data_IF_067486972002
#
_entry.id   IF_067486972002
#
_cell.length_a   1.000
_cell.length_b   1.000
_cell.length_c   1.000
_cell.angle_alpha   90.00
_cell.angle_beta   90.00
_cell.angle_gamma   90.00
#
_symmetry.space_group_name_H-M   'P 1'
#
loop_
_entity.id
_entity.type
_entity.pdbx_description
1 polymer ?
#
# COMPACT_ATOMS: atom_id res chain seq x y z
N UNK A 1 -24.26 -2.39 30.55
CA UNK A 1 -23.27 -2.70 29.77
C UNK A 1 -22.47 -3.28 29.30
N UNK A 2 -23.19 -3.91 28.01
CA UNK A 2 -22.81 -5.17 27.52
C UNK A 2 -22.34 -4.39 26.02
N UNK A 3 -22.82 -3.26 25.91
CA UNK A 3 -22.88 -3.01 24.41
C UNK A 3 -21.41 -2.06 24.35
N UNK A 4 -21.26 -1.51 25.06
CA UNK A 4 -19.19 -1.02 25.08
C UNK A 4 -18.63 -1.79 24.77
N UNK A 5 -18.96 -3.10 25.25
CA UNK A 5 -17.23 -3.85 25.34
C UNK A 5 -17.41 -4.70 23.80
N UNK A 6 -18.39 -5.04 23.00
CA UNK A 6 -18.47 -5.52 21.90
C UNK A 6 -18.13 -4.29 20.45
N UNK A 7 -18.34 -3.01 20.92
CA UNK A 7 -17.92 -2.42 20.12
C UNK A 7 -16.41 -1.99 20.32
N UNK A 8 -15.73 -2.12 21.33
CA UNK A 8 -14.36 -1.70 21.68
C UNK A 8 -13.26 -3.17 21.22
N UNK A 9 -13.94 -4.52 21.60
CA UNK A 9 -13.46 -5.58 20.39
C UNK A 9 -13.33 -5.50 19.21
N UNK A 10 -14.64 -5.39 18.50
CA UNK A 10 -15.03 -4.66 16.76
C UNK A 10 -13.39 -3.72 16.21
N UNK A 11 -13.53 -2.63 17.37
CA UNK A 11 -12.60 -1.64 16.97
C UNK A 11 -11.48 -1.60 16.70
N UNK A 12 -10.87 -2.36 18.00
CA UNK A 12 -9.12 -3.34 18.37
C UNK A 12 -9.28 -4.34 17.17
N UNK A 13 -10.25 -5.05 16.80
CA UNK A 13 -10.01 -6.23 16.07
C UNK A 13 -9.62 -5.54 14.62
N UNK A 14 -10.51 -4.34 14.19
CA UNK A 14 -10.83 -3.94 12.97
C UNK A 14 -8.99 -3.20 12.69
N UNK A 15 -8.39 -2.64 13.70
CA UNK A 15 -7.31 -1.82 13.77
C UNK A 15 -6.02 -2.91 13.54
N UNK A 16 -6.40 -4.38 14.37
CA UNK A 16 -5.46 -5.25 14.26
C UNK A 16 -5.36 -5.75 12.67
N UNK A 17 -6.72 -5.74 11.90
CA UNK A 17 -7.22 -6.40 10.56
C UNK A 17 -6.23 -5.52 9.52
N UNK A 18 -6.41 -4.02 9.48
CA UNK A 18 -6.05 -3.15 9.19
C UNK A 18 -4.21 -2.85 8.90
N UNK A 19 -3.85 -2.84 10.34
CA UNK A 19 -2.42 -3.32 10.40
C UNK A 19 -1.71 -4.57 9.28
N UNK A 20 -2.38 -5.56 9.95
CA UNK A 20 -1.91 -6.80 8.77
C UNK A 20 -2.21 -6.62 7.14
N UNK A 21 -3.18 -5.77 6.92
CA UNK A 21 -3.25 -5.74 5.41
C UNK A 21 -2.06 -4.21 5.06
N UNK A 22 -1.80 -2.80 5.53
CA UNK A 22 -0.95 -2.61 5.71
C UNK A 22 0.19 -3.21 5.77
N UNK A 23 0.70 -3.73 6.13
CA UNK A 23 1.99 -4.54 6.71
C UNK A 23 2.18 -5.60 5.17
N UNK A 24 1.63 -6.43 4.97
CA UNK A 24 1.14 -6.73 3.53
C UNK A 24 1.47 -6.30 2.22
N UNK A 25 0.55 -4.95 2.32
CA UNK A 25 0.76 -4.28 1.24
C UNK A 25 2.39 -3.22 1.03
N UNK A 26 3.15 -3.26 2.06
CA UNK A 26 4.15 -2.85 2.37
C UNK A 26 5.45 -3.85 1.96
N UNK A 27 4.77 -4.92 2.66
CA UNK A 27 5.95 -6.17 1.86
C UNK A 27 5.68 -6.17 0.37
N UNK A 28 4.59 -6.66 0.05
CA UNK A 28 4.67 -6.28 -1.40
C UNK A 28 5.10 -5.26 -2.39
N UNK A 29 4.60 -3.77 -2.16
CA UNK A 29 5.30 -3.23 -2.65
C UNK A 29 7.13 -3.15 -2.13
N UNK A 30 7.60 -3.46 -1.30
CA UNK A 30 9.03 -4.01 -0.67
C UNK A 30 9.41 -5.23 -2.44
N UNK A 31 8.94 -5.70 -2.08
CA UNK A 31 8.86 -7.16 -3.36
C UNK A 31 8.81 -6.77 -4.65
N UNK A 32 8.16 -5.92 -5.08
CA UNK A 32 7.53 -5.65 -6.63
C UNK A 32 8.87 -4.60 -6.85
N UNK A 33 9.26 -3.89 -5.87
CA UNK A 33 10.67 -3.17 -6.16
C UNK A 33 11.41 -3.80 -6.52
N UNK A 34 11.77 -4.79 -5.74
CA UNK A 34 13.20 -5.71 -6.10
C UNK A 34 12.79 -7.04 -7.07
N UNK A 35 11.52 -7.36 -7.48
CA UNK A 35 11.54 -7.79 -8.71
C UNK A 35 11.59 -7.00 -9.85
N UNK A 36 11.24 -5.50 -9.89
CA UNK A 36 11.47 -4.70 -11.19
C UNK A 36 13.02 -4.30 -11.36
N UNK A 37 13.82 -4.55 -10.18
CA UNK A 37 15.15 -4.50 -10.52
C UNK A 37 15.99 -6.03 -10.88
N UNK A 38 15.22 -7.07 -10.81
CA UNK A 38 15.69 -8.04 -11.16
C UNK A 38 15.13 -8.51 -12.76
N UNK A 39 14.38 -7.90 -13.33
CA UNK A 39 13.63 -8.25 -14.41
C UNK A 39 14.80 -7.61 -15.67
N UNK A 40 15.45 -7.70 -16.05
CA UNK A 40 15.96 -7.36 -17.47
C UNK A 40 15.54 -6.31 -18.31
N UNK A 41 13.98 -6.49 -18.33
CA UNK A 41 13.26 -5.89 -19.12
C UNK A 41 12.56 -4.10 -18.40
N UNK A 42 13.09 -4.02 -17.48
CA UNK A 42 12.52 -3.21 -16.14
C UNK A 42 13.81 -2.80 -15.90
N UNK A 43 14.43 -3.01 -15.43
CA UNK A 43 15.84 -2.57 -15.19
C UNK A 43 16.54 -1.47 -15.78
N UNK A 44 16.22 -0.22 -14.53
CA UNK A 44 16.57 0.94 -14.53
C UNK A 44 15.96 2.04 -15.09
N UNK A 45 14.13 1.13 -14.62
CA UNK A 45 13.09 2.58 -15.07
C UNK A 45 12.72 2.83 -13.98
N UNK A 46 13.43 2.45 -12.32
CA UNK A 46 13.66 2.88 -11.23
C UNK A 46 14.79 3.27 -10.74
N UNK A 47 15.72 4.39 -10.31
CA UNK A 47 17.06 4.93 -10.16
C UNK A 47 17.08 4.04 -9.18
N UNK A 48 18.57 4.00 -8.19
CA UNK A 48 18.84 2.90 -7.40
C UNK A 48 18.37 4.07 -6.01
N UNK A 49 18.29 5.23 -5.96
CA UNK A 49 17.93 6.48 -5.14
C UNK A 49 16.72 6.24 -4.47
N UNK A 50 16.09 6.46 -5.23
CA UNK A 50 14.20 6.23 -4.98
C UNK A 50 14.22 4.47 -4.73
N UNK A 51 14.78 3.92 -5.59
CA UNK A 51 14.69 2.07 -4.86
C UNK A 51 15.26 1.67 -3.66
N UNK A 52 16.28 2.83 -3.02
CA UNK A 52 16.87 2.37 -1.97
C UNK A 52 15.61 2.91 -0.86
N UNK A 53 15.18 4.47 -1.45
CA UNK A 53 14.34 5.05 -0.22
C UNK A 53 13.13 4.84 -0.32
N UNK A 54 12.54 4.04 -1.32
CA UNK A 54 11.11 3.48 -1.28
C UNK A 54 11.56 2.08 -0.27
N UNK A 55 12.51 1.32 -0.48
CA UNK A 55 12.87 0.16 0.67
C UNK A 55 12.90 0.48 1.67
N UNK A 56 13.96 1.60 2.40
CA UNK A 56 13.81 1.82 3.43
C UNK A 56 12.61 2.32 4.17
N UNK A 57 11.69 3.25 3.47
CA UNK A 57 10.29 3.79 4.19
C UNK A 57 9.81 2.38 4.19
N UNK A 58 9.71 1.14 3.38
CA UNK A 58 8.76 -0.22 3.53
C UNK A 58 9.23 -0.69 5.09
N UNK A 59 10.87 -0.46 5.29
CA UNK A 59 10.83 -1.92 6.04
C UNK A 59 10.79 -0.59 7.80
N UNK A 60 10.93 0.68 7.38
CA UNK A 60 10.56 1.53 9.03
C UNK A 60 9.23 1.68 9.54
N UNK A 61 8.40 1.84 8.34
CA UNK A 61 6.51 1.75 8.64
C UNK A 61 6.46 0.09 9.13
N UNK A 62 6.96 -0.87 8.52
CA UNK A 62 6.64 -2.52 9.06
C UNK A 62 7.49 -2.82 10.66
N UNK A 63 8.68 -1.81 10.52
CA UNK A 63 9.36 -1.66 12.30
C UNK A 63 8.65 -1.13 13.12
N UNK A 64 7.84 0.07 12.57
CA UNK A 64 6.64 0.49 13.50
C UNK A 64 5.40 0.36 13.53
N UNK A 65 5.41 -1.00 12.96
CA UNK A 65 3.52 -1.61 12.98
C UNK A 65 3.63 -2.70 13.80
N UNK A 66 5.43 -3.11 13.94
CA UNK A 66 5.60 -4.19 14.52
C UNK A 66 6.41 -3.97 16.08
N UNK A 67 6.44 -2.52 16.87
CA UNK A 67 6.73 -2.03 17.57
C UNK A 67 5.50 -1.55 18.29
N UNK A 68 4.35 -0.97 17.45
CA UNK A 68 3.52 -0.43 18.15
C UNK A 68 2.29 -0.90 17.93
N UNK A 69 2.42 -2.69 18.23
CA UNK A 69 1.16 -3.45 18.08
C UNK A 69 0.58 -3.20 19.20
N UNK A 70 0.38 -3.10 20.30
CA UNK A 70 -0.76 -2.16 21.59
C UNK A 70 -1.08 -0.82 21.63
N UNK A 71 -0.50 0.40 19.85
CA UNK A 71 -0.83 1.70 20.28
C UNK A 71 -2.31 1.67 19.81
N UNK A 72 -3.11 2.35 20.35
CA UNK A 72 -4.31 3.31 20.19
C UNK A 72 -4.17 3.58 19.42
N UNK A 73 -5.47 3.82 18.52
CA UNK A 73 -6.72 4.13 17.57
C UNK A 73 -5.89 5.24 17.18
N UNK A 74 -5.84 6.43 17.47
CA UNK A 74 -5.49 7.70 17.44
C UNK A 74 -4.12 7.85 16.92
N UNK A 75 -3.26 7.09 17.64
CA UNK A 75 -1.81 6.92 17.14
C UNK A 75 -1.39 6.28 15.65
N UNK A 76 -2.23 5.10 15.88
CA UNK A 76 -2.57 4.53 14.66
C UNK A 76 -2.81 5.52 13.45
N UNK A 77 -4.05 6.15 13.57
CA UNK A 77 -4.65 7.28 12.67
C UNK A 77 -4.05 8.32 12.08
N UNK A 78 -2.86 8.78 13.07
CA UNK A 78 -2.04 9.67 13.11
C UNK A 78 -0.77 8.90 11.68
N UNK A 79 -0.04 8.12 12.45
CA UNK A 79 0.56 7.35 11.23
C UNK A 79 0.72 6.99 10.06
N UNK A 80 -0.31 6.59 9.74
CA UNK A 80 -1.49 6.52 9.10
C UNK A 80 -1.31 7.49 7.98
N UNK A 81 -1.46 9.02 8.37
CA UNK A 81 -1.39 10.21 7.48
C UNK A 81 -0.46 10.48 6.84
N UNK A 82 0.93 10.07 7.26
CA UNK A 82 2.51 9.65 8.01
C UNK A 82 2.72 9.12 6.60
N UNK A 83 1.90 7.36 6.73
CA UNK A 83 2.18 6.82 5.75
C UNK A 83 1.50 7.11 4.19
N UNK A 84 0.36 7.42 4.49
CA UNK A 84 0.11 8.27 2.89
C UNK A 84 0.91 8.74 2.34
N UNK A 85 1.11 9.51 2.96
CA UNK A 85 2.33 11.11 2.20
C UNK A 85 3.62 10.11 1.59
N UNK A 86 3.89 8.94 2.44
CA UNK A 86 5.26 8.24 1.86
C UNK A 86 5.12 7.12 0.64
N UNK A 87 3.60 6.35 1.05
CA UNK A 87 3.09 5.36 0.06
C UNK A 87 2.76 6.17 -1.23
N UNK A 88 1.78 6.89 -1.20
CA UNK A 88 1.57 7.77 -2.38
C UNK A 88 2.20 7.91 -3.66
N UNK A 89 3.27 8.60 -3.83
CA UNK A 89 4.45 8.76 -4.29
C UNK A 89 4.81 7.72 -5.03
N UNK A 90 5.01 6.62 -3.90
CA UNK A 90 5.73 5.33 -4.24
C UNK A 90 5.13 4.70 -5.04
N UNK A 91 3.44 4.53 -4.38
CA UNK A 91 2.17 3.71 -5.58
C UNK A 91 2.39 4.26 -6.72
N UNK A 92 2.22 5.29 -7.22
CA UNK A 92 2.45 6.53 -8.65
C UNK A 92 3.50 5.81 -9.20
N UNK A 93 4.92 5.93 -8.38
CA UNK A 93 6.13 5.39 -9.04
C UNK A 93 6.10 4.09 -9.55
N UNK A 94 5.24 3.05 -9.04
CA UNK A 94 5.44 1.52 -9.60
C UNK A 94 4.46 1.40 -10.42
N UNK A 95 3.38 2.13 -10.15
CA UNK A 95 2.23 1.60 -11.27
C UNK A 95 2.51 2.53 -12.61
N UNK A 96 3.37 3.47 -12.38
CA UNK A 96 4.07 4.09 -13.65
C UNK A 96 4.53 3.18 -14.51
N UNK A 97 5.94 2.49 -13.24
CA UNK A 97 7.05 1.74 -14.27
C UNK A 97 6.60 0.45 -14.43
N UNK A 98 5.63 -0.23 -13.62
CA UNK A 98 4.99 -1.66 -14.06
C UNK A 98 4.26 -0.94 -15.29
N UNK A 99 4.52 -0.34 -16.23
CA UNK A 99 3.62 -0.45 -17.74
C UNK A 99 2.30 -0.77 -18.01
N UNK A 100 1.88 -0.70 -16.99
CA UNK A 100 0.37 -0.73 -16.84
C UNK A 100 -0.17 0.61 -17.79
N UNK A 101 -0.84 0.60 -18.85
CA UNK A 101 -1.48 1.88 -19.41
C UNK A 101 -2.26 2.12 -18.56
N UNK A 102 -2.35 3.80 -18.33
CA UNK A 102 -3.14 4.20 -18.05
C UNK A 102 -4.75 3.64 -18.30
N UNK A 103 -5.15 3.30 -17.69
CA UNK A 103 -6.59 2.57 -17.65
C UNK A 103 -7.56 4.44 -17.29
N UNK A 104 -7.69 5.26 -18.34
CA UNK A 104 -8.05 6.42 -17.81
C UNK A 104 -8.21 7.69 -18.66
N UNK A 105 -8.30 7.37 -20.17
CA UNK A 105 -8.88 7.57 -21.45
C UNK A 105 -10.09 7.74 -20.85
N UNK A 106 -11.21 8.49 -20.01
CA UNK A 106 -12.55 8.72 -20.52
C UNK A 106 -13.37 8.75 -21.75
N UNK A 107 -13.79 7.53 -22.19
CA UNK A 107 -14.85 7.84 -23.27
C UNK A 107 -14.61 6.52 -24.26
N UNK A 108 -14.71 5.30 -24.64
CA UNK A 108 -15.38 4.67 -25.00
C UNK A 108 -16.87 3.84 -24.73
N UNK A 109 -18.16 4.67 -24.46
CA UNK A 109 -19.44 3.76 -25.41
C UNK A 109 -19.26 2.74 -25.18
N UNK A 110 -20.25 2.23 -24.51
CA UNK A 110 -20.93 0.83 -24.54
C UNK A 110 -21.43 0.35 -25.65
N UNK A 111 -21.26 -0.27 -25.99
CA UNK A 111 -21.90 -1.13 -27.53
C UNK A 111 -21.80 -2.44 -26.98
N UNK A 112 -22.85 -3.18 -26.21
CA UNK A 112 -23.37 -4.47 -26.20
C UNK A 112 -23.52 -5.12 -27.95
N UNK A 113 -22.96 -5.42 -28.38
CA UNK A 113 -24.01 -6.15 -29.62
C UNK A 113 -24.58 -7.63 -29.21
N UNK A 114 -25.69 -7.30 -29.23
CA UNK A 114 -26.56 -8.29 -29.30
C UNK A 114 -26.17 -9.82 -30.18
N UNK A 115 -26.36 -10.79 -29.54
CA UNK A 115 -25.75 -12.14 -30.17
C UNK A 115 -27.31 -12.36 -30.04
N UNK A 116 -27.30 -12.36 -31.57
CA UNK A 116 -28.71 -13.42 -32.52
C UNK A 116 -28.82 -14.56 -31.42
#
# INVERSE_FOLDING_TARGET
>A
MMQEGISKYKDEDALLWDKLSSKNSLESCSFNVKATDEDEKLQGKINDEDKQEILDICNEIINWLNKNQTAKKEVFEHQEKELEKVCNPIGTMLYQSAGAPPSGDASSEHTIEEID
#
